data_IF_047049231259
#
_entry.id   IF_047049231259
#
_cell.length_a   1.000
_cell.length_b   1.000
_cell.length_c   1.000
_cell.angle_alpha   90.00
_cell.angle_beta   90.00
_cell.angle_gamma   90.00
#
_symmetry.space_group_name_H-M   'P 1'
#
loop_
_entity.id
_entity.type
_entity.pdbx_description
1 polymer ?
#
# COMPACT_ATOMS: atom_id res chain seq x y z
N UNK A 1 4.00 10.79 -46.74
CA UNK A 1 4.15 9.73 -45.44
C UNK A 1 3.02 9.74 -44.85
N UNK A 2 2.94 8.46 -44.80
CA UNK A 2 1.32 7.61 -44.83
C UNK A 2 1.00 8.58 -43.60
N UNK A 3 -0.28 9.26 -43.67
CA UNK A 3 -0.81 9.83 -42.38
C UNK A 3 -0.94 8.68 -41.00
N UNK A 4 -0.39 8.99 -39.86
CA UNK A 4 -0.60 8.05 -38.68
C UNK A 4 -2.19 7.42 -38.77
N UNK A 5 -3.04 7.66 -39.17
CA UNK A 5 -4.17 7.54 -38.89
C UNK A 5 -4.66 5.95 -40.06
N UNK A 6 -3.96 6.43 -41.45
CA UNK A 6 -3.82 5.71 -42.83
C UNK A 6 -2.96 4.51 -41.77
N UNK A 7 -1.97 4.59 -41.40
CA UNK A 7 -1.10 3.74 -41.04
C UNK A 7 -2.27 2.42 -40.12
N UNK A 8 -2.18 3.46 -39.23
CA UNK A 8 -3.56 2.26 -37.96
C UNK A 8 -4.18 1.63 -38.33
N UNK A 9 -4.91 2.04 -39.52
CA UNK A 9 -6.23 1.32 -40.32
C UNK A 9 -5.84 -0.03 -40.84
N UNK A 10 -4.45 0.35 -41.68
CA UNK A 10 -3.82 -0.26 -42.76
C UNK A 10 -3.23 -1.71 -41.78
N UNK A 11 -2.44 -1.65 -40.70
CA UNK A 11 -2.53 -2.40 -39.34
C UNK A 11 -3.60 -3.44 -38.89
N UNK A 12 -4.46 -2.71 -38.63
CA UNK A 12 -5.89 -3.32 -38.22
C UNK A 12 -6.00 -4.20 -38.88
N UNK A 13 -6.25 -3.75 -40.44
CA UNK A 13 -6.95 -4.43 -41.68
C UNK A 13 -6.12 -6.00 -41.60
N UNK A 14 -4.70 -5.71 -41.77
CA UNK A 14 -3.58 -6.45 -42.15
C UNK A 14 -4.04 -7.61 -40.77
N UNK A 15 -3.61 -7.20 -39.45
CA UNK A 15 -4.32 -8.31 -38.46
C UNK A 15 -5.19 -8.90 -38.28
N UNK A 16 -6.73 -8.38 -39.09
CA UNK A 16 -7.39 -8.90 -39.42
C UNK A 16 -7.44 -10.20 -40.05
N UNK A 17 -6.47 -10.21 -41.51
CA UNK A 17 -6.12 -10.86 -42.34
C UNK A 17 -5.60 -12.15 -41.68
N UNK A 18 -3.86 -11.66 -40.79
CA UNK A 18 -3.64 -12.73 -39.93
C UNK A 18 -4.18 -13.42 -39.38
N UNK A 19 -4.83 -12.93 -38.39
CA UNK A 19 -5.54 -13.24 -37.30
C UNK A 19 -6.17 -15.22 -38.06
N UNK A 20 -7.14 -14.21 -39.41
CA UNK A 20 -8.32 -15.35 -39.51
C UNK A 20 -7.55 -16.79 -40.35
N UNK A 21 -5.54 -16.40 -40.70
CA UNK A 21 -5.05 -17.41 -41.73
C UNK A 21 -4.09 -18.28 -39.96
N UNK A 22 -4.55 -17.56 -38.86
CA UNK A 22 -3.67 -18.04 -37.67
C UNK A 22 -2.35 -17.63 -37.54
N UNK A 23 -2.04 -17.04 -38.28
CA UNK A 23 -0.44 -16.14 -38.41
C UNK A 23 -0.60 -15.59 -37.14
N UNK A 24 -0.74 -15.40 -36.03
CA UNK A 24 -0.71 -14.82 -34.57
C UNK A 24 1.14 -14.42 -34.55
N UNK A 25 2.12 -15.32 -34.41
CA UNK A 25 3.57 -14.10 -34.48
C UNK A 25 3.45 -13.11 -35.45
N UNK A 26 3.63 -13.28 -36.37
CA UNK A 26 3.60 -12.09 -37.34
C UNK A 26 2.30 -10.86 -37.00
N UNK A 27 1.36 -11.47 -36.91
CA UNK A 27 -0.02 -10.21 -36.98
C UNK A 27 1.19 -9.47 -34.90
N UNK A 28 1.33 -10.17 -33.93
CA UNK A 28 1.54 -9.63 -32.96
C UNK A 28 2.71 -8.88 -33.32
N UNK A 29 4.05 -9.27 -33.92
CA UNK A 29 4.88 -8.60 -34.04
C UNK A 29 5.00 -7.16 -34.83
N UNK A 30 3.61 -7.37 -36.13
CA UNK A 30 3.30 -6.10 -37.04
C UNK A 30 2.71 -5.30 -36.07
N UNK A 31 1.88 -5.84 -34.74
CA UNK A 31 1.02 -4.67 -34.10
C UNK A 31 1.95 -3.80 -33.01
N UNK A 32 2.90 -4.85 -32.79
CA UNK A 32 4.38 -4.23 -31.86
C UNK A 32 5.13 -2.99 -32.47
N UNK A 33 5.31 -3.42 -33.84
CA UNK A 33 6.45 -2.15 -34.61
C UNK A 33 5.64 -1.09 -34.95
N UNK A 34 4.41 -1.57 -34.98
CA UNK A 34 3.53 -0.19 -35.69
C UNK A 34 2.85 0.84 -34.79
N UNK A 35 2.82 -0.03 -33.08
CA UNK A 35 2.83 1.07 -32.25
C UNK A 35 3.66 1.63 -32.00
N UNK A 36 4.92 1.33 -32.22
CA UNK A 36 6.47 2.10 -31.46
C UNK A 36 6.33 3.11 -32.60
N UNK A 37 6.14 3.00 -34.07
CA UNK A 37 5.79 4.13 -35.04
C UNK A 37 5.03 4.78 -34.52
N UNK A 38 3.82 4.81 -34.31
CA UNK A 38 2.88 5.53 -33.95
C UNK A 38 3.21 6.46 -32.99
N UNK A 39 3.89 5.85 -31.67
CA UNK A 39 3.98 6.46 -30.59
C UNK A 39 5.43 7.67 -30.96
N UNK A 40 6.48 6.81 -32.03
CA UNK A 40 7.36 7.94 -32.86
C UNK A 40 6.73 9.27 -33.23
N UNK A 41 5.39 9.19 -33.88
CA UNK A 41 4.74 10.24 -34.45
C UNK A 41 3.90 10.93 -33.58
N UNK A 42 4.03 10.41 -32.42
CA UNK A 42 3.15 11.41 -30.98
C UNK A 42 1.29 10.85 -31.14
N UNK A 43 0.98 9.76 -31.85
CA UNK A 43 -0.33 9.32 -32.43
C UNK A 43 -0.39 8.17 -30.83
N UNK A 44 -0.44 9.03 -30.09
CA UNK A 44 -0.61 8.23 -28.80
C UNK A 44 -2.17 7.18 -29.04
N UNK A 45 -3.42 7.64 -28.92
CA UNK A 45 -4.55 6.99 -29.29
C UNK A 45 -4.44 5.50 -30.05
N UNK A 46 -3.86 5.88 -31.26
CA UNK A 46 -3.71 4.92 -32.56
C UNK A 46 -2.67 3.96 -31.88
N UNK A 47 -1.56 4.45 -31.17
CA UNK A 47 -0.62 3.42 -31.09
C UNK A 47 -0.97 2.46 -30.03
N UNK A 48 -1.88 3.03 -28.69
CA UNK A 48 -2.28 2.99 -27.47
C UNK A 48 -3.43 1.46 -28.04
N UNK A 49 -4.17 1.69 -28.99
CA UNK A 49 -5.45 1.01 -29.72
C UNK A 49 -4.30 -0.38 -30.17
N UNK A 50 -3.49 -0.33 -31.01
CA UNK A 50 -2.78 -0.83 -31.74
C UNK A 50 -2.03 -1.77 -30.67
N UNK A 51 -1.91 -1.71 -29.66
CA UNK A 51 -1.36 -2.43 -28.41
C UNK A 51 -2.28 -2.95 -27.55
N UNK A 52 -3.16 -2.53 -26.88
CA UNK A 52 -4.62 -3.22 -27.06
C UNK A 52 -5.01 -4.28 -27.54
N UNK A 53 -4.86 -4.26 -28.81
CA UNK A 53 -5.20 -5.01 -29.94
C UNK A 53 -3.86 -6.32 -30.31
N UNK A 54 -2.87 -5.87 -29.92
CA UNK A 54 -1.74 -7.18 -30.06
C UNK A 54 -2.02 -7.69 -28.33
N UNK A 55 -2.13 -7.12 -26.94
CA UNK A 55 -2.54 -8.08 -26.30
C UNK A 55 -4.25 -8.92 -26.58
N UNK A 56 -5.11 -8.37 -27.17
CA UNK A 56 -6.37 -9.09 -27.39
C UNK A 56 -5.83 -10.41 -28.54
N UNK A 57 -4.59 -10.37 -29.51
CA UNK A 57 -3.89 -11.38 -30.13
C UNK A 57 -3.36 -12.30 -29.28
N UNK A 58 -2.56 -11.99 -28.17
CA UNK A 58 -2.22 -13.16 -27.06
C UNK A 58 -3.08 -13.65 -26.68
N UNK A 59 -4.37 -12.55 -26.22
CA UNK A 59 -5.82 -13.76 -25.28
C UNK A 59 -6.26 -14.87 -26.18
N UNK A 60 -6.27 -14.54 -28.22
CA UNK A 60 -6.68 -15.14 -29.03
C UNK A 60 -5.89 -16.66 -28.90
N UNK A 61 -4.50 -16.50 -28.81
CA UNK A 61 -3.47 -17.12 -28.94
C UNK A 61 -3.44 -17.91 -28.43
N UNK A 62 -3.63 -17.90 -26.60
CA UNK A 62 -3.32 -18.20 -25.33
C UNK A 62 -1.65 -18.16 -25.06
N UNK A 63 -1.54 -16.58 -25.61
CA UNK A 63 0.15 -16.84 -25.40
C UNK A 63 0.21 -16.83 -24.26
N UNK A 64 1.00 -17.27 -23.15
CA UNK A 64 1.69 -17.42 -22.13
C UNK A 64 2.57 -16.30 -21.59
N UNK A 65 2.41 -15.91 -20.36
CA UNK A 65 3.15 -14.72 -20.08
C UNK A 65 4.94 -15.34 -20.07
N UNK A 66 5.22 -15.21 -20.97
CA UNK A 66 6.65 -14.86 -20.57
C UNK A 66 7.75 -13.54 -20.89
N UNK A 67 8.84 -13.72 -21.13
CA UNK A 67 9.93 -12.53 -20.92
C UNK A 67 9.19 -11.88 -22.86
N UNK A 68 9.18 -12.10 -23.63
CA UNK A 68 8.84 -11.32 -24.84
C UNK A 68 7.36 -11.07 -25.16
N UNK A 69 6.63 -11.54 -24.40
CA UNK A 69 5.39 -11.08 -24.31
C UNK A 69 5.19 -10.00 -23.59
N UNK A 70 6.41 -9.95 -22.24
CA UNK A 70 5.97 -9.02 -21.53
C UNK A 70 6.65 -7.66 -21.93
N UNK A 71 7.97 -7.74 -22.85
CA UNK A 71 8.83 -7.15 -23.36
C UNK A 71 8.46 -6.33 -24.32
N UNK A 72 7.36 -6.47 -25.24
CA UNK A 72 6.95 -5.98 -25.87
C UNK A 72 5.99 -5.23 -25.39
N UNK A 73 5.25 -5.31 -24.32
CA UNK A 73 4.61 -4.76 -23.78
C UNK A 73 4.81 -3.87 -23.10
N UNK A 74 6.28 -3.55 -22.30
CA UNK A 74 6.56 -3.10 -21.29
C UNK A 74 7.50 -1.97 -22.68
N UNK A 75 8.00 -2.15 -23.43
CA UNK A 75 8.81 -0.99 -24.62
C UNK A 75 7.46 -0.26 -25.05
N UNK A 76 6.11 -0.92 -25.14
CA UNK A 76 5.30 0.19 -25.86
C UNK A 76 4.46 1.17 -24.98
N UNK A 77 4.72 0.72 -23.15
CA UNK A 77 4.30 1.65 -22.19
C UNK A 77 5.67 2.32 -21.82
N UNK A 78 6.66 2.32 -22.05
CA UNK A 78 7.53 3.09 -21.73
C UNK A 78 7.72 4.54 -22.58
N UNK A 79 7.54 4.36 -23.59
CA UNK A 79 7.26 5.22 -24.96
C UNK A 79 5.63 6.18 -24.87
N UNK A 80 4.94 5.47 -24.41
CA UNK A 80 3.40 5.90 -23.79
C UNK A 80 3.29 7.01 -23.08
N UNK A 81 2.80 8.32 -23.63
CA UNK A 81 2.26 9.72 -22.37
C UNK A 81 1.76 9.04 -21.34
N UNK A 82 2.08 9.75 -20.38
CA UNK A 82 1.21 9.34 -18.90
C UNK A 82 -0.10 10.28 -19.36
N UNK A 83 -1.18 9.29 -19.85
CA UNK A 83 -2.92 9.85 -20.39
C UNK A 83 -3.44 8.53 -20.45
N UNK A 84 -4.61 8.73 -20.82
CA UNK A 84 -5.68 7.89 -20.55
C UNK A 84 -5.62 6.74 -21.18
N UNK A 85 -5.11 6.73 -22.42
CA UNK A 85 -4.51 5.83 -23.79
C UNK A 85 -3.40 5.36 -22.97
N UNK A 86 -2.52 5.76 -22.21
CA UNK A 86 -1.40 4.63 -21.53
C UNK A 86 -1.94 3.32 -20.75
N UNK A 87 -3.37 4.11 -19.82
CA UNK A 87 -4.01 3.41 -18.61
C UNK A 87 -4.96 1.99 -19.39
N UNK A 88 -5.59 2.82 -20.58
CA UNK A 88 -6.08 1.11 -20.93
C UNK A 88 -5.52 0.21 -21.69
N UNK A 89 -4.09 0.32 -22.05
CA UNK A 89 -2.97 -0.72 -22.39
C UNK A 89 -2.54 -1.29 -20.53
N UNK A 90 -2.37 -0.40 -19.92
CA UNK A 90 -2.52 -1.25 -18.33
C UNK A 90 -3.24 -1.87 -18.35
N UNK A 91 -4.23 -1.82 -18.68
CA UNK A 91 -5.73 -2.05 -17.82
C UNK A 91 -5.74 -3.47 -18.80
N UNK A 92 -5.51 -3.35 -19.54
CA UNK A 92 -5.46 -4.67 -20.34
C UNK A 92 -4.54 -5.30 -20.78
N UNK A 93 -3.09 -5.35 -20.38
CA UNK A 93 -2.01 -5.99 -20.08
C UNK A 93 -2.00 -6.78 -18.77
N UNK A 94 -2.57 -5.80 -17.50
CA UNK A 94 -2.62 -6.55 -16.18
C UNK A 94 -4.40 -7.61 -16.61
N UNK A 95 -5.05 -6.95 -17.37
CA UNK A 95 -6.33 -8.04 -17.10
C UNK A 95 -5.92 -9.66 -18.22
N UNK A 96 -5.01 -9.24 -19.28
CA UNK A 96 -4.30 -10.26 -19.88
C UNK A 96 -3.81 -11.18 -18.80
N UNK A 97 -2.81 -10.49 -18.53
CA UNK A 97 -1.25 -11.52 -17.24
C UNK A 97 -1.82 -12.12 -16.48
N UNK A 98 -3.80 -11.59 -15.75
CA UNK A 98 -4.69 -12.15 -14.64
C UNK A 98 -5.27 -13.73 -15.35
N UNK A 99 -5.40 -13.75 -16.62
CA UNK A 99 -6.28 -14.75 -17.21
C UNK A 99 -5.07 -15.20 -17.91
N UNK A 100 -3.72 -15.47 -18.16
CA UNK A 100 -2.74 -16.21 -18.56
C UNK A 100 -1.94 -16.79 -17.73
N UNK A 101 -1.53 -16.37 -16.69
CA UNK A 101 -1.14 -16.80 -15.55
C UNK A 101 -1.74 -17.44 -14.62
N UNK A 102 -3.47 -17.58 -14.74
CA UNK A 102 -4.33 -17.63 -13.86
C UNK A 102 -3.93 -17.44 -11.98
N UNK A 103 -3.17 -16.51 -11.85
CA UNK A 103 -3.12 -15.29 -11.11
C UNK A 103 -3.86 -14.44 -10.88
N UNK A 104 -4.81 -14.28 -8.95
CA UNK A 104 -5.26 -13.13 -9.23
C UNK A 104 -4.65 -11.84 -9.27
N UNK A 105 -3.54 -11.54 -8.82
CA UNK A 105 -2.68 -10.72 -8.94
C UNK A 105 -2.08 -10.01 -10.71
N UNK A 106 -1.71 -11.00 -10.81
CA UNK A 106 -1.49 -10.87 -12.47
C UNK A 106 0.05 -11.04 -12.33
N UNK A 107 0.86 -10.57 -13.78
CA UNK A 107 2.47 -11.32 -13.55
C UNK A 107 2.79 -10.03 -12.76
N UNK A 108 3.87 -10.56 -11.27
CA UNK A 108 4.48 -10.35 -10.70
C UNK A 108 6.12 -8.73 -11.42
N UNK A 109 6.61 -9.34 -12.36
CA UNK A 109 7.14 -8.35 -13.77
C UNK A 109 7.09 -7.18 -13.85
N UNK A 110 5.30 -7.37 -14.35
CA UNK A 110 4.85 -6.73 -15.22
C UNK A 110 4.12 -5.35 -14.42
N UNK A 111 3.86 -6.25 -13.30
CA UNK A 111 2.89 -5.14 -11.96
C UNK A 111 4.44 -4.31 -11.43
N UNK A 112 5.40 -4.60 -11.60
CA UNK A 112 6.27 -4.12 -10.65
C UNK A 112 6.98 -3.01 -11.75
N UNK A 113 7.03 -3.05 -13.26
CA UNK A 113 7.52 -2.45 -14.44
C UNK A 113 5.90 -1.32 -14.26
N UNK A 114 5.24 -1.52 -14.25
CA UNK A 114 4.18 -0.13 -14.21
C UNK A 114 3.76 0.36 -13.10
N UNK A 115 3.60 -0.68 -11.78
CA UNK A 115 4.39 0.39 -10.52
C UNK A 115 5.72 1.72 -10.64
N UNK A 116 6.87 1.07 -11.25
CA UNK A 116 8.30 1.84 -11.12
C UNK A 116 7.32 2.83 -12.22
N UNK A 117 6.93 2.74 -13.21
CA UNK A 117 6.60 3.77 -14.88
C UNK A 117 5.81 4.87 -13.89
N UNK A 118 4.27 4.40 -12.76
CA UNK A 118 3.46 5.32 -12.58
C UNK A 118 4.37 6.62 -11.55
N UNK A 119 5.52 5.00 -10.54
CA UNK A 119 5.77 6.40 -9.67
C UNK A 119 7.47 7.24 -10.08
N UNK A 120 7.70 6.85 -11.33
CA UNK A 120 8.51 8.09 -12.12
C UNK A 120 7.91 8.80 -12.24
N UNK A 121 6.42 9.14 -12.69
CA UNK A 121 5.42 10.25 -13.58
C UNK A 121 4.82 10.78 -12.19
N UNK A 122 5.13 10.32 -10.88
CA UNK A 122 4.83 11.49 -9.34
C UNK A 122 3.39 10.64 -9.31
N UNK A 123 2.53 9.90 -9.93
CA UNK A 123 1.31 8.77 -9.81
C UNK A 123 1.39 7.75 -8.85
N UNK A 124 1.78 8.11 -7.66
CA UNK A 124 1.87 7.37 -6.90
C UNK A 124 0.73 6.65 -6.41
N UNK A 125 -0.40 7.48 -6.30
CA UNK A 125 -1.89 6.50 -5.85
C UNK A 125 -1.82 5.64 -6.95
N UNK A 126 -1.98 5.75 -8.34
CA UNK A 126 -1.74 4.36 -9.08
C UNK A 126 -0.80 3.29 -8.57
N UNK A 127 0.38 3.89 -8.64
CA UNK A 127 1.55 2.96 -8.41
C UNK A 127 1.83 2.02 -7.37
N UNK A 128 0.77 2.60 -5.69
CA UNK A 128 0.75 1.87 -4.83
C UNK A 128 -0.10 0.43 -4.65
N UNK A 129 -1.45 0.31 -5.86
CA UNK A 129 -1.69 -1.00 -5.89
C UNK A 129 -1.07 -1.78 -6.93
N UNK A 130 -0.23 -1.45 -8.13
CA UNK A 130 1.03 -2.01 -8.49
C UNK A 130 2.02 -2.68 -7.99
N UNK A 131 2.75 -2.09 -6.91
CA UNK A 131 3.72 -2.06 -6.32
C UNK A 131 3.49 -3.09 -5.22
N UNK A 132 2.23 -3.00 -4.56
CA UNK A 132 1.33 -4.12 -3.88
C UNK A 132 1.38 -5.47 -4.18
N UNK A 133 0.80 -5.58 -5.58
CA UNK A 133 0.29 -6.81 -6.57
C UNK A 133 1.70 -7.33 -6.60
N UNK A 134 2.69 -6.80 -7.04
CA UNK A 134 4.46 -6.94 -7.17
C UNK A 134 4.81 -7.94 -6.25
N UNK A 135 4.55 -7.60 -5.06
CA UNK A 135 4.88 -8.11 -3.88
C UNK A 135 3.92 -9.69 -3.51
N UNK A 136 3.04 -9.84 -4.18
CA UNK A 136 2.29 -10.63 -3.40
C UNK A 136 2.16 -12.04 -4.49
N UNK A 137 2.79 -13.00 -3.89
CA UNK A 137 3.40 -14.47 -4.32
C UNK A 137 2.05 -15.21 -4.19
N UNK A 138 1.53 -15.76 -5.48
CA UNK A 138 0.59 -16.98 -5.36
C UNK A 138 1.36 -17.95 -5.88
N UNK A 139 0.02 -19.21 -5.40
CA UNK A 139 0.51 -20.08 -6.27
C UNK A 139 1.05 -20.37 -7.85
N UNK A 140 0.23 -19.41 -8.32
CA UNK A 140 0.91 -19.38 -9.88
C UNK A 140 1.78 -18.80 -10.62
N UNK A 141 2.72 -17.80 -8.93
CA UNK A 141 3.78 -16.87 -9.68
C UNK A 141 4.51 -17.09 -8.55
N UNK A 142 5.78 -15.87 -8.96
CA UNK A 142 6.79 -16.01 -8.17
C UNK A 142 7.32 -14.96 -7.16
N UNK A 143 7.99 -15.08 -6.43
CA UNK A 143 8.53 -13.83 -5.47
C UNK A 143 9.41 -13.20 -6.53
N UNK A 144 9.12 -11.82 -6.27
CA UNK A 144 10.20 -10.52 -7.07
C UNK A 144 11.48 -10.38 -6.02
N UNK A 145 12.72 -10.47 -5.76
CA UNK A 145 13.02 -9.72 -4.45
C UNK A 145 13.20 -7.92 -5.02
N UNK A 146 13.23 -8.12 -5.67
CA UNK A 146 13.52 -6.33 -5.93
C UNK A 146 12.00 -5.65 -5.54
N UNK A 147 10.95 -6.05 -5.55
CA UNK A 147 9.54 -5.42 -5.88
C UNK A 147 9.52 -4.73 -4.24
N UNK A 148 9.64 -4.89 -2.93
CA UNK A 148 9.20 -4.40 -1.55
C UNK A 148 10.13 -3.35 -1.39
N UNK A 149 11.46 -3.82 -2.10
CA UNK A 149 12.83 -2.67 -2.07
C UNK A 149 12.35 -0.95 -3.12
N UNK A 150 11.91 -1.68 -4.27
CA UNK A 150 11.24 -0.83 -5.15
C UNK A 150 10.17 -0.01 -4.78
N UNK A 151 9.19 -0.69 -3.84
CA UNK A 151 8.29 0.18 -3.04
C UNK A 151 8.42 0.81 -1.98
N UNK A 152 9.64 0.56 -1.29
CA UNK A 152 10.08 1.69 -0.35
C UNK A 152 10.74 2.89 -1.04
N UNK A 153 11.43 2.58 -1.91
CA UNK A 153 11.82 3.45 -2.72
C UNK A 153 11.03 4.55 -2.87
N UNK A 154 9.69 4.35 -3.44
CA UNK A 154 8.95 5.10 -4.08
C UNK A 154 7.75 5.24 -2.82
N UNK A 155 7.59 4.99 -1.68
CA UNK A 155 6.50 5.05 -0.63
C UNK A 155 7.64 6.36 0.34
N UNK A 156 8.84 6.45 -0.09
CA UNK A 156 9.96 7.55 0.69
C UNK A 156 9.81 8.45 -0.67
N UNK A 157 9.75 8.44 -1.75
CA UNK A 157 9.25 9.62 -2.36
C UNK A 157 8.19 10.35 -2.33
N UNK A 158 6.94 9.43 -2.43
CA UNK A 158 5.70 9.76 -2.38
C UNK A 158 5.46 10.83 -0.83
N UNK A 159 6.06 9.77 -0.09
CA UNK A 159 5.92 10.72 1.32
C UNK A 159 6.95 12.70 1.16
N UNK A 160 8.14 12.21 0.84
CA UNK A 160 8.96 13.32 0.80
C UNK A 160 8.20 14.51 -0.39
N UNK A 161 7.17 13.77 -1.13
CA UNK A 161 6.77 15.00 -2.36
C UNK A 161 4.83 15.35 -1.90
N UNK A 162 4.86 14.57 -0.82
CA UNK A 162 3.11 14.89 0.17
C UNK A 162 3.82 15.86 1.21
N UNK A 163 4.54 15.98 2.04
CA UNK A 163 5.15 16.45 2.79
C UNK A 163 5.72 17.93 2.29
N UNK A 164 6.24 18.62 0.81
CA UNK A 164 6.29 19.26 0.13
C UNK A 164 5.10 19.95 -0.27
N UNK A 165 4.43 19.18 -0.73
CA UNK A 165 3.06 20.03 -1.12
C UNK A 165 1.72 20.15 0.19
N UNK A 166 2.34 19.52 1.52
CA UNK A 166 1.21 20.21 2.17
C UNK A 166 2.06 20.92 3.00
N UNK A 167 3.38 21.38 3.46
CA UNK A 167 4.14 22.45 3.68
C UNK A 167 3.29 23.96 3.17
N UNK A 168 3.01 23.67 1.77
CA UNK A 168 2.43 24.83 0.78
C UNK A 168 1.10 24.85 1.11
N UNK A 169 0.52 24.04 1.78
CA UNK A 169 -0.93 24.31 1.80
C UNK A 169 -1.54 25.68 2.87
N UNK A 170 -2.29 26.17 3.25
CA UNK A 170 -2.96 27.78 3.58
C UNK A 170 -2.98 27.22 4.57
N UNK A 171 -2.35 28.01 6.05
CA UNK A 171 -2.85 27.67 7.42
C UNK A 171 -1.75 26.52 7.80
N UNK A 172 -0.87 26.23 7.22
CA UNK A 172 0.11 25.20 7.65
C UNK A 172 1.43 25.77 8.05
N UNK A 173 1.97 25.29 9.33
CA UNK A 173 3.04 26.62 9.71
C UNK A 173 4.28 25.42 10.03
N UNK A 174 4.34 23.72 9.79
CA UNK A 174 5.21 23.03 9.93
C UNK A 174 5.86 23.20 8.41
N UNK A 175 7.14 23.08 8.73
CA UNK A 175 8.09 22.57 7.41
C UNK A 175 7.88 21.60 6.69
N UNK A 176 8.38 21.01 5.66
CA UNK A 176 8.09 19.63 4.65
C UNK A 176 8.96 18.70 5.98
N UNK A 177 10.23 19.11 6.51
CA UNK A 177 10.72 18.37 7.12
C UNK A 177 10.24 17.48 8.06
N UNK A 178 9.21 18.64 8.80
CA UNK A 178 8.64 18.03 10.05
C UNK A 178 7.20 16.89 9.80
N UNK A 179 6.62 18.19 9.06
CA UNK A 179 5.54 16.66 8.41
C UNK A 179 5.81 15.38 7.56
N UNK A 180 7.24 15.00 6.97
CA UNK A 180 7.59 14.09 6.77
C UNK A 180 7.96 13.12 7.62
N UNK A 181 8.55 13.51 9.13
CA UNK A 181 8.91 12.45 10.22
C UNK A 181 7.47 12.65 11.21
N UNK A 182 6.52 13.32 10.66
CA UNK A 182 5.02 12.86 11.38
C UNK A 182 4.20 11.63 10.72
N UNK A 183 4.46 11.81 9.14
CA UNK A 183 3.65 10.94 8.27
C UNK A 183 4.62 9.57 8.23
N UNK A 184 5.99 9.41 8.34
CA UNK A 184 6.46 9.08 7.73
C UNK A 184 6.10 7.33 8.28
N UNK A 185 5.78 6.94 9.53
CA UNK A 185 4.94 6.30 9.57
C UNK A 185 3.76 5.63 9.54
N UNK A 186 2.89 6.55 9.05
CA UNK A 186 1.39 6.69 7.66
C UNK A 186 2.18 5.65 6.80
N UNK A 187 2.90 6.07 5.96
CA UNK A 187 3.35 6.11 4.84
C UNK A 187 3.93 3.99 4.81
N UNK A 188 4.57 4.14 5.63
CA UNK A 188 5.12 2.62 6.07
C UNK A 188 3.77 1.61 6.70
N UNK A 189 2.99 2.19 6.68
CA UNK A 189 1.51 0.97 7.42
C UNK A 189 0.86 1.39 5.64
N UNK A 190 0.94 1.85 5.18
CA UNK A 190 0.30 1.64 3.44
C UNK A 190 0.75 0.52 3.50
N UNK A 191 2.23 0.26 2.87
CA UNK A 191 2.09 -0.94 2.71
C UNK A 191 2.51 -2.14 3.54
N UNK A 192 2.96 -2.18 4.82
CA UNK A 192 3.37 -3.18 5.58
C UNK A 192 1.93 -3.91 5.61
N UNK A 193 1.09 -3.19 6.35
CA UNK A 193 -0.42 -3.80 6.81
C UNK A 193 -1.28 -4.25 5.73
N UNK A 194 -1.26 -4.05 4.59
CA UNK A 194 -1.35 -4.47 3.24
C UNK A 194 -0.56 -6.14 3.08
N UNK A 195 0.37 -5.87 3.19
CA UNK A 195 1.42 -6.93 2.63
C UNK A 195 1.58 -8.05 4.03
N UNK A 196 1.23 -7.50 4.90
CA UNK A 196 1.03 -8.52 6.07
C UNK A 196 -0.53 -9.73 6.44
N UNK A 197 -1.34 -8.67 5.99
CA UNK A 197 -2.40 -9.29 5.16
C UNK A 197 -3.34 -9.94 4.28
N UNK A 198 -2.11 -10.06 3.18
CA UNK A 198 -2.41 -11.03 1.77
C UNK A 198 -0.88 -11.76 1.82
N UNK A 199 -0.04 -12.24 3.37
CA UNK A 199 0.43 -12.85 3.57
C UNK A 199 1.48 -13.17 2.83
N UNK A 200 1.95 -11.57 2.50
CA UNK A 200 3.70 -11.86 2.24
C UNK A 200 4.21 -10.94 3.21
N UNK A 201 4.84 -12.24 3.86
CA UNK A 201 5.41 -11.69 5.28
C UNK A 201 7.26 -11.34 5.02
N UNK A 202 8.01 -11.79 4.23
CA UNK A 202 9.22 -11.48 3.82
C UNK A 202 9.17 -10.37 2.89
N UNK A 203 8.42 -10.40 1.71
CA UNK A 203 8.08 -8.73 1.23
C UNK A 203 7.86 -7.81 2.34
N UNK A 204 7.44 -8.11 3.15
CA UNK A 204 6.87 -7.15 4.31
C UNK A 204 8.20 -6.52 5.22
N UNK A 205 8.98 -7.85 5.42
CA UNK A 205 10.17 -7.49 6.14
C UNK A 205 11.44 -6.64 5.27
N UNK A 206 11.70 -7.19 4.21
CA UNK A 206 12.44 -6.40 2.94
C UNK A 206 11.96 -5.06 3.09
N UNK A 207 10.24 -4.42 2.73
CA UNK A 207 9.90 -3.62 2.76
C UNK A 207 10.41 -2.70 3.86
N UNK A 208 10.40 -2.93 4.81
CA UNK A 208 10.65 -2.58 6.34
C UNK A 208 12.05 -1.88 6.02
N UNK A 209 12.84 -3.03 5.88
CA UNK A 209 14.28 -2.87 6.35
C UNK A 209 14.24 -1.65 5.05
N UNK A 210 14.48 -2.03 3.70
CA UNK A 210 14.49 -0.92 2.82
C UNK A 210 14.45 0.54 3.04
N UNK A 211 13.04 0.81 3.42
CA UNK A 211 11.80 2.01 4.12
C UNK A 211 12.39 2.60 5.05
N UNK A 212 13.37 1.97 6.12
CA UNK A 212 13.47 2.66 7.59
C UNK A 212 15.36 3.09 6.89
N UNK A 213 15.71 1.99 5.85
CA UNK A 213 17.16 2.63 6.03
C UNK A 213 16.82 4.21 4.76
N UNK A 214 16.32 3.70 3.78
CA UNK A 214 15.91 5.15 3.26
C UNK A 214 15.60 6.22 3.68
N UNK A 215 15.20 5.98 4.89
CA UNK A 215 14.56 7.16 5.59
C UNK A 215 15.46 7.96 6.89
N UNK A 216 16.20 6.77 7.62
CA UNK A 216 16.93 7.38 8.77
C UNK A 216 18.06 7.91 7.49
N UNK A 217 18.37 7.74 6.57
CA UNK A 217 19.47 8.06 5.65
C UNK A 217 19.66 9.85 5.48
N UNK A 218 18.32 10.37 5.62
CA UNK A 218 17.64 11.53 5.25
C UNK A 218 17.51 12.24 6.09
N UNK A 219 16.64 11.24 7.03
CA UNK A 219 15.73 12.05 8.27
C UNK A 219 16.64 11.40 9.64
N UNK A 220 17.29 11.65 9.77
CA UNK A 220 18.18 11.66 11.45
C UNK A 220 17.48 11.83 12.83
N UNK A 221 17.12 13.16 13.03
CA UNK A 221 15.89 13.30 13.82
C UNK A 221 14.50 12.34 13.76
N UNK A 222 14.32 11.77 12.57
CA UNK A 222 13.19 10.07 13.01
C UNK A 222 14.14 9.41 14.52
N UNK A 223 15.04 9.06 14.49
CA UNK A 223 15.62 7.96 15.74
C UNK A 223 16.01 8.61 16.48
N UNK A 224 15.90 8.24 17.87
CA UNK A 224 15.16 8.37 19.35
C UNK A 224 17.21 8.63 20.00
N UNK A 225 18.00 9.19 20.59
CA UNK A 225 19.48 9.72 20.62
C UNK A 225 19.69 8.54 21.78
N UNK A 226 19.39 6.90 20.87
CA UNK A 226 19.95 5.67 21.97
C UNK A 226 20.55 5.00 21.01
N UNK A 227 21.79 4.64 21.87
CA UNK A 227 22.88 3.50 21.85
C UNK A 227 22.82 2.20 22.27
N UNK A 228 22.77 0.73 21.62
CA UNK A 228 22.88 0.95 20.16
C UNK A 228 21.30 1.29 19.51
N UNK A 229 21.17 2.06 18.15
CA UNK A 229 20.16 2.31 17.65
C UNK A 229 20.35 2.07 15.81
N UNK A 230 19.92 0.97 15.52
CA UNK A 230 19.18 0.12 15.84
C UNK A 230 19.10 -1.25 16.90
N UNK A 231 18.08 -1.71 17.21
CA UNK A 231 18.23 -2.72 18.23
C UNK A 231 17.86 -3.73 17.54
N UNK A 232 18.47 -5.31 17.98
CA UNK A 232 17.93 -6.50 17.76
C UNK A 232 16.34 -6.82 18.27
N UNK A 233 15.75 -7.41 17.37
CA UNK A 233 14.43 -7.49 18.00
C UNK A 233 14.39 -9.19 18.96
N UNK A 234 13.88 -9.02 19.69
CA UNK A 234 13.97 -9.77 20.81
C UNK A 234 12.53 -10.72 21.29
N UNK A 235 12.27 -12.01 20.81
CA UNK A 235 10.82 -12.39 20.89
C UNK A 235 10.38 -11.87 22.38
N UNK A 236 9.93 -11.42 23.30
CA UNK A 236 9.24 -11.50 24.52
C UNK A 236 8.95 -12.82 25.34
N UNK A 237 8.81 -13.83 24.75
CA UNK A 237 8.49 -15.19 25.17
C UNK A 237 9.30 -16.33 24.56
N UNK A 238 10.65 -15.37 23.94
CA UNK A 238 12.00 -16.83 23.36
C UNK A 238 13.04 -15.64 23.64
N UNK A 239 13.54 -15.04 24.96
CA UNK A 239 14.54 -14.36 24.98
C UNK A 239 15.86 -14.39 24.18
N UNK A 240 16.17 -16.09 24.19
CA UNK A 240 17.68 -16.52 24.18
C UNK A 240 17.49 -17.36 22.05
N UNK A 241 16.49 -16.46 21.32
CA UNK A 241 16.06 -16.41 19.83
C UNK A 241 16.58 -15.78 19.56
N UNK A 242 17.57 -15.69 18.45
CA UNK A 242 17.40 -14.17 17.45
C UNK A 242 17.24 -14.45 16.24
N UNK A 243 16.11 -13.53 16.29
CA UNK A 243 14.82 -13.48 15.00
C UNK A 243 15.80 -12.87 13.65
N UNK A 244 17.03 -12.44 13.61
CA UNK A 244 17.58 -11.77 12.51
C UNK A 244 17.34 -10.23 12.53
N UNK A 245 16.09 -9.58 12.77
CA UNK A 245 15.45 -8.45 12.61
C UNK A 245 16.02 -7.29 13.77
N UNK A 246 15.74 -6.22 12.99
CA UNK A 246 16.34 -5.04 13.88
C UNK A 246 15.44 -3.81 13.72
N UNK A 247 15.22 -3.37 15.29
CA UNK A 247 14.17 -2.27 15.06
C UNK A 247 14.78 -1.22 15.83
N UNK A 248 14.32 0.21 15.13
CA UNK A 248 15.02 1.72 14.77
C UNK A 248 13.82 1.97 16.20
N UNK A 249 14.63 2.47 17.05
CA UNK A 249 13.67 3.58 18.27
C UNK A 249 12.98 4.37 17.66
N UNK A 250 11.87 4.96 17.51
CA UNK A 250 11.92 6.04 16.66
C UNK A 250 10.80 6.45 17.83
N UNK A 251 10.65 8.18 17.74
CA UNK A 251 9.55 9.04 17.98
C UNK A 251 8.08 8.66 17.68
N UNK A 252 8.41 7.90 16.38
CA UNK A 252 7.00 7.73 15.32
C UNK A 252 6.06 6.37 15.83
N UNK A 253 4.74 6.60 16.66
CA UNK A 253 3.95 5.54 17.24
C UNK A 253 3.95 4.62 15.94
N UNK A 254 3.32 5.38 14.74
CA UNK A 254 3.00 3.90 13.61
C UNK A 254 4.08 3.42 13.05
N UNK A 255 5.27 4.42 12.66
CA UNK A 255 6.43 3.14 12.42
C UNK A 255 6.88 2.27 13.31
N UNK A 256 6.68 2.50 15.05
CA UNK A 256 7.03 2.01 15.73
C UNK A 256 6.12 0.29 15.70
N UNK A 257 4.83 0.82 15.69
CA UNK A 257 3.69 -0.29 15.65
C UNK A 257 4.23 -1.06 14.48
N UNK A 258 4.30 -0.50 12.87
CA UNK A 258 4.78 -1.25 11.46
C UNK A 258 5.72 -2.12 11.80
N UNK A 259 6.99 -1.57 12.41
CA UNK A 259 8.12 -2.60 12.96
C UNK A 259 8.05 -3.56 13.51
N UNK A 260 7.18 -3.52 15.09
CA UNK A 260 6.68 -4.81 15.69
C UNK A 260 5.72 -5.44 15.41
N UNK A 261 4.89 -5.03 14.35
CA UNK A 261 3.73 -6.12 13.62
C UNK A 261 3.93 -6.78 12.73
N UNK A 262 5.28 -6.05 11.75
CA UNK A 262 6.15 -7.26 10.73
C UNK A 262 7.12 -8.17 11.46
N UNK A 263 7.62 -7.76 13.07
CA UNK A 263 8.21 -8.58 14.02
C UNK A 263 7.55 -10.12 14.39
N UNK A 264 6.12 -9.53 15.01
CA UNK A 264 5.53 -10.66 15.48
C UNK A 264 4.79 -11.37 14.61
N UNK A 265 4.17 -10.70 13.75
CA UNK A 265 4.08 -11.56 12.45
C UNK A 265 4.84 -12.60 11.74
N UNK A 266 6.26 -12.37 11.91
CA UNK A 266 7.70 -13.19 11.41
C UNK A 266 7.56 -14.12 12.18
N UNK A 267 7.29 -14.01 13.51
CA UNK A 267 7.73 -14.85 14.60
C UNK A 267 6.40 -16.08 14.65
N UNK A 268 5.15 -15.91 13.96
CA UNK A 268 3.80 -16.36 13.80
C UNK A 268 4.02 -16.88 12.55
N UNK A 269 4.72 -16.63 11.51
CA UNK A 269 5.18 -17.66 10.18
C UNK A 269 6.03 -18.51 10.13
N UNK A 270 6.87 -18.25 11.48
CA UNK A 270 7.80 -19.32 11.61
C UNK A 270 7.26 -20.93 12.31
N UNK A 271 6.14 -20.64 12.93
CA UNK A 271 5.25 -21.40 13.58
C UNK A 271 4.36 -22.48 12.92
N UNK A 272 4.08 -22.53 11.33
CA UNK A 272 3.29 -23.11 10.42
C UNK A 272 1.77 -23.38 11.33
N UNK A 273 1.56 -24.10 10.78
CA UNK A 273 0.22 -25.04 10.98
C UNK A 273 0.05 -25.25 13.00
N UNK A 274 1.68 -24.95 13.70
CA UNK A 274 1.40 -25.06 14.68
C UNK A 274 0.58 -24.22 15.65
N UNK A 275 -0.03 -24.61 16.74
CA UNK A 275 -0.60 -24.05 18.01
C UNK A 275 0.00 -22.60 18.57
N UNK A 276 -0.41 -21.40 18.14
CA UNK A 276 0.35 -19.98 18.67
C UNK A 276 -0.14 -20.06 19.71
N UNK A 277 1.38 -19.48 20.60
CA UNK A 277 1.80 -19.89 21.42
C UNK A 277 0.84 -18.44 22.45
N UNK A 278 0.50 -18.39 23.85
CA UNK A 278 -0.02 -17.45 24.04
C UNK A 278 0.20 -16.49 24.35
N UNK A 279 1.77 -16.22 24.62
CA UNK A 279 2.36 -14.99 24.93
C UNK A 279 2.65 -14.31 23.51
N UNK A 280 2.99 -14.81 22.56
CA UNK A 280 2.81 -14.53 21.14
C UNK A 280 1.11 -13.66 20.47
N UNK A 281 0.05 -14.02 21.26
CA UNK A 281 -1.19 -13.65 21.14
C UNK A 281 -1.35 -12.53 21.75
N UNK A 282 -0.82 -12.43 23.14
CA UNK A 282 -1.24 -11.23 24.09
C UNK A 282 -0.12 -10.58 23.60
N UNK A 283 1.17 -10.62 22.90
CA UNK A 283 2.24 -9.52 22.24
C UNK A 283 1.16 -8.73 21.18
N UNK A 284 0.63 -9.56 20.31
CA UNK A 284 -0.16 -8.91 19.38
C UNK A 284 -1.50 -8.28 20.05
N UNK A 285 -2.47 -8.29 20.82
CA UNK A 285 -3.52 -7.96 21.10
C UNK A 285 -2.75 -6.33 22.45
N UNK A 286 -1.94 -6.94 23.17
CA UNK A 286 -1.32 -5.55 23.95
C UNK A 286 -0.92 -4.82 22.52
N UNK A 287 -0.08 -5.01 21.18
CA UNK A 287 0.59 -3.94 20.74
C UNK A 287 -0.80 -3.36 19.77
N UNK A 288 -2.27 -4.20 19.59
CA UNK A 288 -2.92 -3.55 18.95
C UNK A 288 -3.70 -2.56 19.70
N UNK A 289 -4.10 -2.74 21.48
CA UNK A 289 -4.49 -1.74 22.00
C UNK A 289 -3.53 -0.21 22.65
N UNK A 290 -2.70 -0.58 22.42
CA UNK A 290 -1.52 0.66 22.59
C UNK A 290 -1.66 1.10 21.19
N UNK A 291 -1.68 0.99 19.84
CA UNK A 291 -1.55 1.30 19.10
C UNK A 291 -2.95 2.20 18.94
N UNK A 292 -3.84 1.75 18.58
CA UNK A 292 -5.50 2.21 18.49
C UNK A 292 -5.34 3.26 19.88
N UNK A 293 -4.76 3.53 20.87
CA UNK A 293 -4.76 4.73 22.14
C UNK A 293 -3.71 5.45 21.93
N UNK A 294 -2.78 5.51 20.79
CA UNK A 294 -2.21 6.28 20.74
C UNK A 294 -1.77 6.78 19.06
N UNK A 295 -2.92 5.85 18.00
CA UNK A 295 -2.46 6.57 17.11
C UNK A 295 -3.95 7.04 16.85
N UNK A 296 -4.48 8.49 16.49
CA UNK A 296 -5.55 9.07 16.62
C UNK A 296 -5.79 8.92 14.83
N UNK A 297 -4.72 8.92 14.10
CA UNK A 297 -4.41 8.64 12.68
C UNK A 297 -5.63 7.84 12.29
N UNK A 298 -4.97 6.59 12.86
CA UNK A 298 -5.64 5.32 12.71
C UNK A 298 -7.48 5.48 12.07
N UNK A 299 -8.14 5.94 12.80
CA UNK A 299 -9.40 6.50 12.46
C UNK A 299 -9.70 6.99 11.08
N UNK A 300 -8.54 7.51 10.68
CA UNK A 300 -8.14 8.50 9.08
C UNK A 300 -8.30 7.39 7.74
N UNK A 301 -8.06 6.07 8.10
CA UNK A 301 -7.26 5.07 7.07
C UNK A 301 -7.83 4.05 7.56
N UNK A 302 -9.23 3.75 7.14
CA UNK A 302 -10.28 2.72 7.07
C UNK A 302 -9.53 1.24 6.55
N UNK A 303 -9.08 1.36 5.38
CA UNK A 303 -8.32 -0.06 5.17
C UNK A 303 -7.19 -0.55 5.95
N UNK A 304 -6.40 -0.05 6.52
CA UNK A 304 -5.40 -0.43 7.59
C UNK A 304 -6.18 -0.36 8.74
N UNK A 305 -7.21 -0.19 9.14
CA UNK A 305 -7.83 -0.33 10.31
C UNK A 305 -8.91 -1.66 10.44
N UNK A 306 -9.26 -1.73 9.14
CA UNK A 306 -9.95 -2.95 9.25
C UNK A 306 -9.27 -4.35 8.67
N UNK A 307 -7.69 -4.13 7.94
CA UNK A 307 -7.03 -4.90 7.93
C UNK A 307 -6.26 -5.71 9.24
N UNK A 308 -6.40 -4.48 10.39
CA UNK A 308 -5.41 -5.22 11.74
C UNK A 308 -6.43 -6.26 12.14
N UNK A 309 -7.41 -6.37 12.69
CA UNK A 309 -8.27 -7.51 12.69
C UNK A 309 -8.16 -8.52 11.97
N UNK A 310 -8.14 -8.95 10.91
CA UNK A 310 -8.02 -9.76 9.61
C UNK A 310 -6.51 -10.50 10.06
N UNK A 311 -5.58 -9.53 10.28
CA UNK A 311 -3.90 -10.09 11.04
C UNK A 311 -3.93 -10.62 12.02
N UNK A 312 -4.58 -9.92 12.96
CA UNK A 312 -4.96 -10.63 14.36
C UNK A 312 -5.25 -12.18 13.84
N UNK A 313 -6.09 -12.65 12.92
CA UNK A 313 -7.09 -13.57 12.80
C UNK A 313 -6.18 -14.77 12.08
N UNK A 314 -5.30 -14.57 11.16
CA UNK A 314 -4.91 -14.96 9.90
C UNK A 314 -3.28 -15.63 10.53
N UNK A 315 -2.72 -14.69 11.47
CA UNK A 315 -1.75 -14.41 12.08
C UNK A 315 -1.84 -15.28 13.56
N UNK A 316 -2.48 -15.13 14.50
CA UNK A 316 -2.64 -15.16 15.50
C UNK A 316 -3.92 -16.21 16.07
N UNK A 317 -4.93 -16.66 15.39
CA UNK A 317 -5.85 -17.00 15.50
C UNK A 317 -6.94 -16.31 16.48
N UNK A 318 -6.67 -15.39 16.37
CA UNK A 318 -8.23 -14.30 16.87
C UNK A 318 -9.42 -14.39 16.44
N UNK A 319 -10.43 -14.61 17.41
CA UNK A 319 -11.62 -14.14 16.69
C UNK A 319 -11.92 -12.78 16.50
N UNK A 320 -12.44 -12.45 15.51
CA UNK A 320 -12.94 -11.30 15.18
C UNK A 320 -13.60 -10.77 15.96
N UNK A 321 -13.59 -9.37 16.28
CA UNK A 321 -14.78 -8.36 16.39
C UNK A 321 -16.01 -8.77 16.37
N UNK A 322 -16.89 -9.04 17.87
CA UNK A 322 -18.12 -9.74 17.25
C UNK A 322 -18.59 -8.06 17.09
N UNK A 323 -19.48 -8.21 15.44
CA UNK A 323 -20.07 -6.76 15.42
C UNK A 323 -21.14 -5.74 16.18
N UNK A 324 -20.75 -5.45 16.66
CA UNK A 324 -21.79 -4.69 17.87
C UNK A 324 -23.33 -3.97 16.63
N UNK A 325 -22.97 -3.98 15.54
CA UNK A 325 -24.32 -3.18 14.81
C UNK A 325 -25.64 -3.75 14.41
N UNK A 326 -24.77 -5.36 14.87
CA UNK A 326 -26.33 -6.22 14.61
C UNK A 326 -27.41 -6.28 15.69
N UNK A 327 -27.41 -5.59 16.93
CA UNK A 327 -28.25 -5.88 18.07
C UNK A 327 -29.31 -4.92 17.81
N UNK A 328 -29.66 -4.73 16.87
CA UNK A 328 -31.17 -4.49 16.88
C UNK A 328 -32.14 -5.67 15.63
N UNK A 329 -31.07 -5.77 14.46
CA UNK A 329 -31.40 -6.57 13.68
C UNK A 329 -31.90 -7.86 14.41
N UNK A 330 -31.14 -8.18 15.10
CA UNK A 330 -31.07 -9.91 16.22
C UNK A 330 -32.05 -9.22 16.92
N UNK A 331 -32.11 -8.17 17.74
CA UNK A 331 -33.28 -8.28 18.93
C UNK A 331 -34.68 -8.27 17.74
N UNK A 332 -35.01 -7.80 16.86
CA UNK A 332 -35.83 -8.05 15.67
C UNK A 332 -36.33 -8.92 15.51
N UNK A 333 -35.25 -10.22 14.87
CA UNK A 333 -35.38 -11.74 14.70
C UNK A 333 -35.99 -12.01 16.01
N UNK A 334 -35.53 -11.79 16.97
CA UNK A 334 -35.78 -12.48 18.30
C UNK A 334 -37.14 -12.54 18.55
N UNK A 335 -37.57 -10.70 18.12
CA UNK A 335 -38.98 -10.70 18.66
C UNK A 335 -40.13 -10.65 17.68
N UNK A 336 -39.83 -10.77 15.91
CA UNK A 336 -40.87 -11.61 15.19
C UNK A 336 -40.37 -13.53 15.41
N UNK A 337 -40.22 -13.62 16.13
CA UNK A 337 -40.57 -15.30 16.80
C UNK A 337 -41.32 -15.74 15.43
N UNK A 338 -40.42 -16.44 14.45
CA UNK A 338 -40.17 -17.53 13.56
C UNK A 338 -39.39 -18.87 13.91
N UNK A 339 -40.06 -20.14 14.24
CA UNK A 339 -39.14 -21.17 14.43
C UNK A 339 -38.06 -21.43 14.11
N UNK A 340 -37.20 -22.02 14.38
CA UNK A 340 -35.53 -22.23 13.51
C UNK A 340 -36.24 -23.52 12.36
N UNK A 341 -36.36 -22.58 11.09
CA UNK A 341 -36.74 -23.75 9.49
C UNK A 341 -35.26 -24.20 9.53
N UNK A 342 -34.91 -25.06 9.29
CA UNK A 342 -34.24 -25.69 8.52
C UNK A 342 -34.85 -25.69 6.86
N UNK A 343 -33.78 -25.21 6.12
CA UNK A 343 -34.72 -24.80 5.07
C UNK A 343 -33.48 -24.31 3.99
N UNK A 344 -33.17 -24.77 3.28
CA UNK A 344 -31.94 -24.85 2.01
C UNK A 344 -30.50 -23.58 1.82
N UNK A 345 -29.50 -24.25 0.85
CA UNK A 345 -29.40 -24.99 0.35
C UNK A 345 -27.95 -24.29 -0.45
N UNK A 346 -27.33 -25.50 -1.20
CA UNK A 346 -26.04 -24.75 -1.50
C UNK A 346 -25.77 -23.36 -2.28
N UNK A 347 -24.44 -23.06 -2.22
CA UNK A 347 -23.59 -22.86 -2.86
C UNK A 347 -22.14 -22.58 -2.67
N UNK A 348 -21.79 -24.02 -3.16
CA UNK A 348 -20.04 -23.90 -4.02
C UNK A 348 -19.94 -22.44 -3.86
N UNK A 349 -19.24 -21.77 -3.35
CA UNK A 349 -19.10 -20.49 -3.72
C UNK A 349 -17.69 -20.45 -4.56
N UNK A 350 -18.06 -20.17 -5.82
CA UNK A 350 -17.07 -19.97 -7.28
C UNK A 350 -16.03 -19.07 -6.42
N UNK A 351 -14.84 -19.87 -5.72
CA UNK A 351 -13.83 -18.99 -5.73
C UNK A 351 -13.59 -18.01 -6.52
N UNK A 352 -14.14 -16.82 -6.40
CA UNK A 352 -13.78 -15.30 -7.19
C UNK A 352 -11.96 -15.23 -6.84
N UNK A 353 -11.38 -15.13 -7.40
CA UNK A 353 -10.14 -14.96 -6.99
C UNK A 353 -9.73 -13.86 -5.82
N UNK A 354 -9.44 -13.70 -4.97
CA UNK A 354 -9.51 -13.15 -3.78
C UNK A 354 -9.10 -11.83 -4.33
N UNK A 355 -9.75 -10.70 -4.04
CA UNK A 355 -9.17 -9.14 -4.36
C UNK A 355 -8.26 -8.84 -3.37
N UNK A 356 -6.88 -8.62 -3.69
CA UNK A 356 -5.95 -8.30 -2.88
C UNK A 356 -6.45 -6.98 -2.60
N UNK A 357 -6.47 -6.39 -1.01
CA UNK A 357 -6.93 -5.63 -0.39
C UNK A 357 -5.51 -4.53 0.13
N UNK A 358 -5.59 -3.39 -0.50
CA UNK A 358 -4.53 -2.61 -0.39
C UNK A 358 -4.71 -2.06 0.72
N UNK A 359 -4.34 -0.26 0.46
CA UNK A 359 -4.27 0.71 1.67
C UNK A 359 -5.42 1.47 1.69
N UNK A 360 -6.10 1.77 0.41
CA UNK A 360 -7.63 1.94 0.48
C UNK A 360 -7.21 3.70 -0.10
N UNK A 361 -7.96 5.00 0.40
CA UNK A 361 -7.73 6.32 -0.21
C UNK A 361 -6.54 6.76 -0.07
N UNK A 362 -6.14 7.28 -0.52
CA UNK A 362 -4.53 8.44 -0.90
C UNK A 362 -5.12 9.00 0.63
N UNK A 363 -3.82 9.14 1.46
CA UNK A 363 -2.95 9.52 2.56
C UNK A 363 -3.76 11.37 2.17
N UNK A 364 -3.77 11.39 3.63
CA UNK A 364 -4.37 12.92 3.50
C UNK A 364 -3.64 14.03 4.68
N UNK A 365 -2.97 14.98 4.97
CA UNK A 365 -2.56 15.39 5.78
C UNK A 365 -2.78 15.59 7.50
N UNK A 366 -1.81 14.90 7.98
CA UNK A 366 -2.48 15.16 9.63
C UNK A 366 -2.93 16.65 10.47
N UNK A 367 -4.09 17.01 10.57
CA UNK A 367 -3.67 18.22 10.89
C UNK A 367 -3.28 19.00 12.15
N UNK A 368 -2.75 19.97 12.21
CA UNK A 368 -1.72 20.34 13.33
C UNK A 368 -2.45 20.40 14.29
N UNK A 369 -1.87 19.50 15.70
CA UNK A 369 -2.53 19.48 16.92
C UNK A 369 -3.37 20.73 17.52
N UNK A 370 -4.36 20.82 17.32
CA UNK A 370 -4.95 22.34 17.89
C UNK A 370 -4.17 22.53 19.45
N UNK A 371 -4.11 23.60 19.72
CA UNK A 371 -3.18 24.69 20.77
C UNK A 371 -4.45 23.81 21.87
N UNK A 372 -3.62 23.15 23.01
CA UNK A 372 -4.10 22.41 24.11
C UNK A 372 -4.82 24.15 24.86
N UNK A 373 -6.14 23.60 24.51
CA UNK A 373 -6.69 24.93 25.44
C UNK A 373 -6.03 25.05 26.71
N UNK A 374 -5.77 26.09 26.53
CA UNK A 374 -4.36 26.50 27.59
C UNK A 374 -5.62 26.25 28.77
N UNK A 375 -5.55 25.51 30.08
CA UNK A 375 -6.01 25.13 31.34
C UNK A 375 -5.87 26.97 32.23
N UNK A 376 -7.13 28.00 31.98
CA UNK A 376 -6.66 28.75 32.41
C UNK A 376 -5.70 28.65 33.62
N UNK A 377 -4.54 29.21 33.53
CA UNK A 377 -3.51 29.35 34.78
C UNK A 377 -4.03 31.07 35.03
N UNK A 378 -5.19 30.40 35.99
CA UNK A 378 -5.56 31.97 37.55
C UNK A 378 -4.01 32.40 37.69
N UNK A 379 -3.82 33.56 37.27
CA UNK A 379 -2.60 34.32 37.78
C UNK A 379 -2.66 34.35 39.02
N UNK A 380 -1.24 33.77 39.64
CA UNK A 380 -1.10 34.51 41.08
C UNK A 380 -1.05 35.93 41.50
N UNK A 381 -1.45 36.38 42.40
CA UNK A 381 -1.59 37.92 42.51
C UNK A 381 -0.73 38.43 42.64
N UNK A 382 0.00 39.47 41.81
CA UNK A 382 1.60 39.92 41.87
C UNK A 382 1.94 40.44 44.08
N UNK A 383 2.97 40.53 44.01
CA UNK A 383 3.48 40.84 45.50
C UNK A 383 2.89 42.76 45.34
N UNK A 384 2.41 43.11 46.95
CA UNK A 384 2.21 44.35 47.27
C UNK A 384 3.25 45.10 46.87
N UNK A 385 3.36 46.09 46.22
CA UNK A 385 4.95 47.08 46.95
C UNK A 385 4.58 48.22 48.35
N UNK A 386 5.18 47.36 49.37
CA UNK A 386 5.27 48.87 50.25
C UNK A 386 5.40 49.90 49.62
N UNK A 387 4.26 51.14 50.32
CA UNK A 387 4.69 52.42 50.19
C UNK A 387 5.30 52.79 51.08
N UNK A 388 6.32 53.68 50.66
CA UNK A 388 7.66 54.78 51.95
C UNK A 388 6.66 55.92 51.86
N UNK A 389 6.75 55.89 53.14
CA UNK A 389 6.72 57.69 53.58
C UNK A 389 5.51 58.73 53.21
N UNK A 390 4.85 59.71 54.39
CA UNK A 390 5.25 60.11 55.60
C UNK A 390 4.05 61.63 55.66
N UNK A 391 3.82 61.23 57.34
CA UNK A 391 3.39 62.67 57.91
C UNK A 391 2.07 63.44 57.22
N UNK A 392 1.33 63.48 57.52
CA UNK A 392 0.41 65.07 57.95
C UNK A 392 0.02 64.91 59.22
N UNK A 393 0.30 65.48 59.99
CA UNK A 393 -0.66 66.48 61.35
C UNK A 393 -1.82 66.09 62.05
N UNK A 394 -1.88 65.91 63.25
CA UNK A 394 -3.09 66.42 64.03
C UNK A 394 -2.97 67.57 64.39
N UNK A 395 -4.37 68.50 63.97
CA UNK A 395 -5.03 68.77 65.24
C UNK A 395 -6.89 69.19 64.40
#
# INVERSE_FOLDING_TARGET
>A
MSSGYELHQKLRTKTVRQVKKKQYDEAISTLHQGALDLLAQSEQGSACDLAVYMIDVYGIKEQAVDSEARDRITDILAKAAPDFWRKKVVDAAVKWSVKASGASTGDPLLRLFVAKMYAKDGDFEHAEAHFLASCIETDKTYAVESAPKAYAQAMADWLAQFAKQAAQHDGEKRGADAIQRIEAGRFALRATIPLLANHAVQQAIAFQQAYLTTLTASLKSLLLPVTPNPRPYVPPGSPTSSSGLQLYLTANADLNFSQMAVALVSESAKLASQRIPDWLRNAWINLVRQYEREAPALTQDDAIRTAIPQIGADWFGLQPPRNQGNMLSDMMASLFGGPPGAGAAGAEKKEQPAQIKGAGAPPKPLAAPAPAATASTQAAPAPAVADDLVDDEMD
#
